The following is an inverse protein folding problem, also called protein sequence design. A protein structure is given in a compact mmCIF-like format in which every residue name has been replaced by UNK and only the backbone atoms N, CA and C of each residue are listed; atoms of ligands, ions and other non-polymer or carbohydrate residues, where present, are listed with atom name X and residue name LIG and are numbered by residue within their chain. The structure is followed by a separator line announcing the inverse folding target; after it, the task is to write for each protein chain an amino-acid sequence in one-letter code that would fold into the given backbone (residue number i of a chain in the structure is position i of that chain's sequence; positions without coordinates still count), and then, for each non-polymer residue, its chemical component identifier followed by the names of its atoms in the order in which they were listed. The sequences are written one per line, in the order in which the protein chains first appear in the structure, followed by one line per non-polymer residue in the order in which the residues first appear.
data_IF_632690764407
#
_entry.id   IF_632690764407
#
_cell.length_a   1.000
_cell.length_b   1.000
_cell.length_c   1.000
_cell.angle_alpha   90.00
_cell.angle_beta   90.00
_cell.angle_gamma   90.00
#
_symmetry.space_group_name_H-M   'P 1'
#
loop_
_entity.id
_entity.type
_entity.pdbx_description
1 polymer ?
#
# COMPACT_ATOMS: atom_id res chain seq x y z
N UNK A 1 -4.72 47.77 73.47
CA UNK A 1 -4.39 46.04 73.63
C UNK A 1 -5.31 44.94 74.35
N UNK A 2 -5.20 44.00 73.29
CA UNK A 2 -5.84 42.95 73.49
C UNK A 2 -7.53 42.61 73.29
N UNK A 3 -8.19 42.33 72.47
CA UNK A 3 -9.32 40.74 71.98
C UNK A 3 -9.20 39.80 73.25
N UNK A 4 -10.48 39.94 73.44
CA UNK A 4 -10.76 38.46 73.38
C UNK A 4 -12.83 38.49 72.78
N UNK A 5 -12.84 37.37 72.42
CA UNK A 5 -14.52 37.10 71.99
C UNK A 5 -15.02 36.42 73.79
N UNK A 6 -16.86 36.49 73.10
CA UNK A 6 -17.61 35.30 72.73
C UNK A 6 -18.75 35.46 71.54
N UNK A 7 -18.21 34.43 70.33
CA UNK A 7 -18.95 33.38 69.83
C UNK A 7 -20.18 32.95 69.97
N UNK A 8 -21.03 32.75 68.99
CA UNK A 8 -22.45 32.16 68.34
C UNK A 8 -23.56 32.24 70.08
N UNK A 9 -24.75 32.56 69.35
CA UNK A 9 -25.47 31.42 68.19
C UNK A 9 -26.69 32.62 67.55
N UNK A 10 -26.95 32.46 66.25
CA UNK A 10 -28.07 32.44 65.73
C UNK A 10 -28.34 31.62 64.84
N UNK A 11 -29.42 30.47 64.92
CA UNK A 11 -30.36 29.78 64.95
C UNK A 11 -31.44 30.38 63.65
N UNK A 12 -31.43 30.57 62.41
CA UNK A 12 -32.36 30.33 61.40
C UNK A 12 -32.10 31.78 60.29
N UNK A 13 -32.16 30.52 59.26
CA UNK A 13 -32.84 30.64 57.71
C UNK A 13 -32.86 29.98 57.35
N UNK A 14 -34.60 29.92 57.08
CA UNK A 14 -34.89 29.43 56.31
C UNK A 14 -35.19 29.73 54.95
N UNK A 15 -34.58 28.95 54.15
CA UNK A 15 -34.91 28.84 52.78
C UNK A 15 -35.03 27.15 51.50
N UNK A 16 -36.07 27.11 51.65
CA UNK A 16 -36.58 26.33 50.52
C UNK A 16 -35.72 26.33 49.38
N UNK A 17 -35.35 25.14 48.73
CA UNK A 17 -35.68 24.37 47.37
C UNK A 17 -34.98 23.39 47.21
N UNK A 18 -35.66 22.21 47.91
CA UNK A 18 -35.09 20.75 47.23
C UNK A 18 -34.90 20.75 45.67
N UNK A 19 -33.99 20.98 45.25
CA UNK A 19 -33.49 20.35 43.73
C UNK A 19 -33.08 18.98 44.11
N UNK A 20 -34.07 18.20 43.83
CA UNK A 20 -33.79 17.12 43.46
C UNK A 20 -32.39 16.78 42.84
N UNK A 21 -31.33 15.65 43.51
CA UNK A 21 -29.92 15.32 42.67
C UNK A 21 -30.33 14.27 41.22
N UNK A 22 -30.12 15.44 40.21
CA UNK A 22 -29.54 14.69 39.20
C UNK A 22 -28.80 14.24 39.33
N UNK A 23 -28.38 12.80 39.31
CA UNK A 23 -27.15 11.93 39.16
C UNK A 23 -26.80 13.14 37.54
N UNK A 24 -25.71 12.93 37.49
CA UNK A 24 -24.87 12.89 36.86
C UNK A 24 -24.20 12.08 36.02
N UNK A 25 -25.22 11.86 35.04
CA UNK A 25 -24.76 10.88 34.50
C UNK A 25 -23.63 11.58 33.87
N UNK A 26 -22.59 10.44 33.92
CA UNK A 26 -20.80 10.60 33.59
C UNK A 26 -21.29 10.67 32.13
N UNK A 27 -21.23 11.56 31.28
CA UNK A 27 -21.17 11.83 29.34
C UNK A 27 -20.50 10.92 29.24
N UNK A 28 -20.27 9.74 29.17
CA UNK A 28 -19.82 8.95 27.70
C UNK A 28 -18.39 9.77 27.38
N UNK A 29 -17.33 9.15 27.04
CA UNK A 29 -16.36 10.38 26.30
C UNK A 29 -16.78 10.16 24.54
N UNK A 30 -17.55 11.54 24.10
CA UNK A 30 -18.22 11.39 22.65
C UNK A 30 -17.26 10.56 21.78
N UNK A 31 -17.48 9.62 21.66
CA UNK A 31 -16.62 8.80 20.33
C UNK A 31 -16.03 9.47 19.17
N UNK A 32 -14.68 10.09 19.59
CA UNK A 32 -14.14 10.36 18.57
C UNK A 32 -13.32 9.28 17.85
N UNK A 33 -14.17 8.80 16.98
CA UNK A 33 -13.49 7.95 16.12
C UNK A 33 -12.40 8.47 14.97
N UNK A 34 -11.46 8.10 15.25
CA UNK A 34 -10.41 8.67 14.95
C UNK A 34 -9.69 8.74 13.12
N UNK A 35 -10.78 7.69 12.38
CA UNK A 35 -10.32 7.13 11.19
C UNK A 35 -11.97 7.47 10.29
N UNK A 36 -12.12 8.40 9.77
CA UNK A 36 -12.96 8.30 8.69
C UNK A 36 -12.48 7.55 7.02
N UNK A 37 -13.13 6.53 6.72
CA UNK A 37 -13.25 6.79 5.02
C UNK A 37 -14.78 7.27 4.33
N UNK A 38 -14.26 8.05 3.34
CA UNK A 38 -15.46 8.34 2.65
C UNK A 38 -15.74 7.44 1.54
N UNK A 39 -17.00 7.13 1.22
CA UNK A 39 -17.21 6.77 0.24
C UNK A 39 -16.18 6.83 -1.31
N UNK A 40 -15.99 5.75 -1.95
CA UNK A 40 -15.10 5.95 -3.35
C UNK A 40 -16.37 6.58 -4.72
N UNK A 41 -15.59 7.61 -5.14
CA UNK A 41 -15.99 7.92 -6.28
C UNK A 41 -15.81 6.51 -7.33
N UNK A 42 -16.39 6.25 -8.53
CA UNK A 42 -16.50 5.63 -9.59
C UNK A 42 -16.94 6.25 -11.03
N UNK A 43 -15.55 5.86 -11.80
CA UNK A 43 -15.98 6.27 -13.27
C UNK A 43 -15.65 4.73 -14.14
N UNK A 44 -16.83 4.24 -15.26
CA UNK A 44 -16.85 3.13 -15.90
C UNK A 44 -16.94 1.52 -15.14
N UNK A 45 -17.37 2.07 -14.01
CA UNK A 45 -18.41 1.12 -12.94
C UNK A 45 -19.52 1.68 -12.56
N UNK A 46 -20.62 0.74 -12.10
CA UNK A 46 -21.79 1.42 -11.52
C UNK A 46 -21.67 2.01 -10.34
N UNK A 47 -22.36 2.75 -9.82
CA UNK A 47 -22.43 3.34 -8.11
C UNK A 47 -22.51 2.13 -7.34
N UNK A 48 -23.67 0.92 -7.17
CA UNK A 48 -23.69 0.01 -7.02
C UNK A 48 -22.33 -0.71 -7.27
N UNK A 49 -21.69 -1.00 -7.92
CA UNK A 49 -20.31 -1.87 -8.41
C UNK A 49 -19.69 -0.95 -6.90
N UNK A 50 -19.68 0.41 -7.55
CA UNK A 50 -18.66 1.21 -6.45
C UNK A 50 -18.66 1.07 -4.84
N UNK A 51 -19.90 1.08 -4.65
CA UNK A 51 -20.51 1.23 -3.24
C UNK A 51 -20.06 -0.38 -2.88
N UNK A 52 -20.73 -1.92 -3.45
CA UNK A 52 -20.20 -2.97 -3.10
C UNK A 52 -18.59 -3.43 -3.13
N UNK A 53 -17.79 -2.63 -3.17
CA UNK A 53 -16.02 -2.39 -3.83
C UNK A 53 -16.22 -1.78 -2.37
N UNK A 54 -16.88 -0.60 -2.22
CA UNK A 54 -16.20 0.56 -0.54
C UNK A 54 -16.42 -0.16 0.33
N UNK A 55 -17.40 -1.27 0.63
CA UNK A 55 -18.25 -1.86 1.58
C UNK A 55 -16.90 -2.78 1.99
N UNK A 56 -16.97 -3.80 0.86
CA UNK A 56 -15.57 -4.93 0.85
C UNK A 56 -14.22 -4.33 1.68
N UNK A 57 -13.71 -2.92 1.05
CA UNK A 57 -12.85 -2.73 1.74
C UNK A 57 -13.20 -1.79 3.40
N UNK A 58 -14.12 -1.18 3.47
CA UNK A 58 -14.82 -0.70 4.92
C UNK A 58 -14.62 -1.74 5.66
N UNK A 59 -14.99 -3.15 5.20
CA UNK A 59 -15.18 -4.04 6.40
C UNK A 59 -13.79 -4.38 6.25
N UNK A 60 -12.68 -5.20 5.68
CA UNK A 60 -11.47 -5.00 5.95
C UNK A 60 -10.62 -3.81 6.17
N UNK A 61 -10.60 -2.66 5.95
CA UNK A 61 -10.35 -2.15 6.52
C UNK A 61 -10.55 -1.51 8.45
N UNK A 62 -12.09 -2.10 8.62
CA UNK A 62 -12.36 -2.35 9.85
C UNK A 62 -11.56 -3.29 10.71
N UNK A 63 -11.39 -4.62 10.56
CA UNK A 63 -10.43 -5.00 10.85
C UNK A 63 -8.90 -5.40 10.33
N UNK A 64 -7.99 -4.35 9.72
CA UNK A 64 -6.85 -4.02 10.14
C UNK A 64 -6.90 -2.66 10.96
N UNK A 65 -7.87 -1.88 11.45
CA UNK A 65 -7.82 -1.03 12.41
C UNK A 65 -7.66 -1.18 13.75
N UNK A 66 -6.62 -0.66 14.40
CA UNK A 66 -6.69 -0.56 16.04
C UNK A 66 -7.87 0.07 16.67
N UNK A 67 -8.30 1.41 15.34
CA UNK A 67 -9.20 2.27 16.30
C UNK A 67 -10.35 2.05 15.33
N UNK A 68 -11.73 2.56 15.93
CA UNK A 68 -13.04 2.74 15.46
C UNK A 68 -13.01 3.91 14.25
N UNK A 69 -14.05 3.12 13.49
CA UNK A 69 -13.96 4.14 12.34
C UNK A 69 -15.62 5.22 12.68
N UNK A 70 -15.51 5.97 12.02
CA UNK A 70 -16.60 6.67 11.82
C UNK A 70 -18.04 6.13 10.99
N UNK A 71 -19.14 5.69 11.48
CA UNK A 71 -20.03 6.03 10.53
C UNK A 71 -20.36 5.92 9.28
N UNK A 72 -20.85 5.41 8.60
CA UNK A 72 -20.83 6.45 7.10
C UNK A 72 -21.64 7.68 6.91
N UNK A 73 -23.50 7.48 7.82
CA UNK A 73 -24.14 8.27 8.28
C UNK A 73 -23.68 9.10 8.82
N UNK A 74 -22.99 9.32 9.32
CA UNK A 74 -22.20 10.42 10.32
C UNK A 74 -21.19 11.17 9.45
N UNK A 75 -20.42 10.26 8.71
CA UNK A 75 -19.66 10.68 7.71
C UNK A 75 -20.18 12.05 6.77
N UNK A 76 -21.48 11.41 6.11
CA UNK A 76 -22.49 12.40 5.24
C UNK A 76 -22.92 13.06 5.55
N UNK A 77 -23.20 13.18 6.96
CA UNK A 77 -24.06 13.58 7.06
C UNK A 77 -22.88 15.34 7.57
N UNK A 78 -22.09 15.42 7.89
CA UNK A 78 -20.97 16.43 8.23
C UNK A 78 -20.25 17.01 6.92
N UNK A 79 -19.93 16.05 6.21
CA UNK A 79 -19.30 16.68 4.63
C UNK A 79 -20.45 16.93 3.75
N UNK A 80 -21.59 17.31 3.95
CA UNK A 80 -22.81 17.50 3.06
C UNK A 80 -22.46 19.09 2.81
N UNK A 81 -22.69 18.95 1.52
CA UNK A 81 -21.97 20.29 0.46
C UNK A 81 -20.52 20.90 0.34
N UNK A 82 -19.86 19.23 0.89
CA UNK A 82 -18.22 19.56 0.38
C UNK A 82 -17.53 19.16 -0.97
N UNK A 83 -17.15 19.28 -1.36
CA UNK A 83 -16.69 18.74 -2.72
C UNK A 83 -16.13 16.95 -2.90
N UNK A 84 -16.09 17.06 -1.40
CA UNK A 84 -15.12 15.40 -1.14
C UNK A 84 -16.66 14.31 -0.57
N UNK A 85 -17.78 15.35 -0.73
CA UNK A 85 -18.92 14.07 -0.57
C UNK A 85 -19.62 14.35 -1.35
N UNK A 86 -19.79 15.47 -2.44
CA UNK A 86 -20.87 15.35 -3.56
C UNK A 86 -20.06 14.98 -4.93
N UNK A 87 -18.29 15.10 -5.10
CA UNK A 87 -17.65 15.21 -6.33
C UNK A 87 -16.68 13.99 -6.27
N UNK A 88 -16.70 13.32 -5.38
CA UNK A 88 -15.86 12.22 -4.75
C UNK A 88 -14.59 13.10 -5.21
N UNK A 89 -13.90 14.12 -4.22
CA UNK A 89 -12.95 14.90 -4.99
C UNK A 89 -12.13 13.97 -3.87
N UNK A 90 -10.89 14.13 -4.50
CA UNK A 90 -9.39 13.62 -3.52
C UNK A 90 -8.05 14.43 -3.68
N UNK A 91 -8.21 15.47 -3.84
CA UNK A 91 -7.40 16.80 -3.85
C UNK A 91 -6.78 17.17 -2.61
N UNK A 92 -5.68 17.57 -2.35
CA UNK A 92 -4.97 18.11 -0.97
C UNK A 92 -6.12 18.76 -0.34
N UNK A 93 -6.66 19.96 -0.96
CA UNK A 93 -7.26 20.73 -0.37
C UNK A 93 -9.06 20.08 0.29
N UNK A 94 -8.87 19.50 -0.96
CA UNK A 94 -10.13 18.87 -0.18
C UNK A 94 -10.31 17.84 0.74
N UNK A 95 -8.92 16.59 1.04
CA UNK A 95 -8.83 16.20 2.23
C UNK A 95 -8.90 16.97 3.46
N UNK A 96 -7.92 18.43 3.33
CA UNK A 96 -8.01 19.00 4.30
C UNK A 96 -9.30 19.81 4.87
N UNK A 97 -9.89 20.07 3.73
CA UNK A 97 -11.71 20.60 4.24
C UNK A 97 -12.17 19.31 4.92
N UNK A 98 -12.34 18.15 4.27
CA UNK A 98 -12.90 17.37 4.86
C UNK A 98 -12.58 16.45 6.24
N UNK A 99 -11.31 16.91 6.40
CA UNK A 99 -10.56 16.37 7.45
C UNK A 99 -11.14 17.05 8.68
N UNK A 100 -10.96 18.78 8.40
CA UNK A 100 -11.40 19.55 9.12
C UNK A 100 -12.93 19.22 10.30
N UNK A 101 -13.64 19.53 8.83
CA UNK A 101 -14.85 19.38 9.14
C UNK A 101 -15.47 18.28 9.82
N UNK A 102 -15.28 16.87 9.42
CA UNK A 102 -14.97 14.99 10.02
C UNK A 102 -14.86 15.64 11.34
N UNK A 103 -13.33 16.30 11.97
CA UNK A 103 -13.14 15.98 12.90
C UNK A 103 -11.94 15.34 13.67
N UNK A 104 -11.77 14.22 12.74
CA UNK A 104 -11.32 12.91 12.57
C UNK A 104 -9.10 13.23 12.41
N UNK A 105 -8.58 12.25 13.35
CA UNK A 105 -7.09 12.18 13.04
C UNK A 105 -6.65 11.53 11.25
N UNK A 106 -7.67 10.59 11.25
CA UNK A 106 -7.19 10.24 9.66
C UNK A 106 -8.07 10.03 8.78
N UNK A 107 -8.19 10.73 7.36
CA UNK A 107 -9.40 10.54 5.98
C UNK A 107 -8.92 9.80 5.29
N UNK A 108 -9.63 9.04 4.71
CA UNK A 108 -9.52 8.29 3.84
C UNK A 108 -10.51 8.80 2.88
N UNK A 109 -10.05 8.65 1.29
CA UNK A 109 -10.96 9.03 0.30
C UNK A 109 -10.59 8.72 -1.24
N UNK A 110 -11.24 7.86 -2.11
CA UNK A 110 -10.67 7.14 -2.88
C UNK A 110 -11.65 7.08 -4.19
N UNK A 111 -10.93 6.61 -5.49
CA UNK A 111 -11.75 6.42 -6.63
C UNK A 111 -11.06 5.19 -6.78
N UNK A 112 -12.10 4.70 -8.31
CA UNK A 112 -12.04 3.31 -8.94
C UNK A 112 -12.52 3.82 -10.36
N UNK A 113 -11.52 3.58 -10.96
CA UNK A 113 -12.07 3.59 -12.14
C UNK A 113 -12.03 2.32 -12.69
N UNK A 114 -12.89 1.63 -13.69
CA UNK A 114 -12.38 0.96 -15.04
C UNK A 114 -12.64 1.35 -16.48
N UNK A 115 -11.38 0.96 -17.06
CA UNK A 115 -11.12 0.96 -18.93
C UNK A 115 -10.53 0.33 -19.40
N UNK A 116 -11.03 0.09 -20.20
CA UNK A 116 -10.21 -1.48 -21.11
C UNK A 116 -10.18 -2.28 -20.37
N UNK A 117 -10.98 -2.89 -19.73
CA UNK A 117 -11.30 -4.37 -18.73
C UNK A 117 -9.87 -4.36 -17.80
N UNK A 118 -9.78 -2.90 -17.29
CA UNK A 118 -8.18 -2.47 -16.45
C UNK A 118 -9.27 -1.62 -15.51
N UNK A 119 -8.97 -2.69 -14.11
CA UNK A 119 -9.43 -1.28 -12.68
C UNK A 119 -7.83 -0.89 -12.19
N UNK A 120 -8.34 0.37 -11.89
CA UNK A 120 -7.30 1.48 -11.28
C UNK A 120 -8.08 1.66 -10.18
N UNK A 121 -7.18 1.65 -8.91
CA UNK A 121 -7.91 2.21 -7.40
C UNK A 121 -6.51 3.44 -7.17
N UNK A 122 -7.51 4.51 -6.90
CA UNK A 122 -5.91 5.45 -6.04
C UNK A 122 -6.90 5.86 -4.55
N UNK A 123 -6.08 5.77 -3.33
CA UNK A 123 -6.81 6.28 -2.25
C UNK A 123 -5.45 6.78 -1.69
N UNK A 124 -6.49 8.33 -1.30
CA UNK A 124 -5.18 9.05 -0.14
C UNK A 124 -5.89 9.21 1.64
N UNK A 125 -4.90 8.95 1.72
CA UNK A 125 -4.83 9.23 3.21
C UNK A 125 -4.12 10.39 4.07
N UNK A 126 -5.05 11.03 4.29
CA UNK A 126 -4.52 12.38 4.79
C UNK A 126 -4.46 12.15 6.60
N UNK A 127 -3.31 12.50 7.26
CA UNK A 127 -3.22 12.19 8.96
C UNK A 127 -3.28 13.57 9.26
N UNK A 128 -3.73 14.17 10.30
CA UNK A 128 -4.19 15.63 10.89
C UNK A 128 -2.90 15.84 11.15
N UNK A 129 -1.77 15.12 12.01
CA UNK A 129 -0.47 15.83 12.03
C UNK A 129 0.67 16.16 10.49
N UNK A 130 0.23 15.47 9.59
CA UNK A 130 0.76 15.96 8.22
C UNK A 130 0.22 16.53 7.37
N UNK A 131 0.86 17.40 6.62
CA UNK A 131 0.36 18.40 5.47
C UNK A 131 -0.32 17.59 4.23
N UNK A 132 1.01 16.90 3.78
CA UNK A 132 0.47 16.26 3.00
C UNK A 132 -0.41 14.70 2.91
N UNK A 133 -1.12 14.21 2.00
CA UNK A 133 -2.03 12.95 1.99
C UNK A 133 -0.87 11.70 1.74
N UNK A 134 -0.67 10.97 1.62
CA UNK A 134 -0.15 9.57 1.70
C UNK A 134 -0.94 8.72 0.45
N UNK A 135 -0.68 8.57 -0.76
CA UNK A 135 -1.03 7.97 -1.92
C UNK A 135 -0.86 6.30 -1.34
N UNK A 136 -1.68 6.12 -2.39
CA UNK A 136 -1.85 4.32 -2.71
C UNK A 136 -2.05 4.12 -3.68
N UNK A 137 -2.04 3.41 -4.86
CA UNK A 137 -2.39 3.15 -6.08
C UNK A 137 -2.36 1.76 -6.39
N UNK A 138 -3.23 0.80 -7.30
CA UNK A 138 -2.46 -0.42 -8.04
C UNK A 138 -3.61 -0.15 -9.26
N UNK A 139 -3.23 -0.66 -10.34
CA UNK A 139 -3.48 -1.14 -11.25
C UNK A 139 -4.08 -2.87 -11.28
N UNK A 140 -4.94 -3.22 -11.82
CA UNK A 140 -5.62 -4.56 -12.04
C UNK A 140 -6.06 -4.83 -13.55
N UNK A 141 -5.74 -6.13 -13.97
CA UNK A 141 -6.56 -6.58 -15.32
C UNK A 141 -6.90 -8.53 -14.85
N UNK A 142 -8.42 -8.44 -14.79
CA UNK A 142 -8.35 -9.73 -14.55
C UNK A 142 -10.09 -9.63 -14.21
N UNK A 143 -10.49 -10.86 -13.79
CA UNK A 143 -11.63 -10.94 -13.01
C UNK A 143 -12.15 -10.08 -11.94
N UNK A 144 -13.12 -9.80 -11.23
CA UNK A 144 -13.58 -9.16 -10.44
C UNK A 144 -13.19 -9.21 -8.72
N UNK A 145 -13.07 -10.52 -8.60
CA UNK A 145 -12.61 -11.24 -7.53
C UNK A 145 -10.70 -10.69 -7.07
N UNK A 146 -10.44 -11.15 -8.06
CA UNK A 146 -8.83 -10.62 -7.80
C UNK A 146 -8.56 -9.31 -7.76
N UNK A 147 -9.73 -8.29 -7.99
CA UNK A 147 -9.29 -6.65 -7.80
C UNK A 147 -10.11 -7.04 -6.44
N UNK A 148 -11.06 -7.54 -5.71
CA UNK A 148 -11.48 -7.10 -4.75
C UNK A 148 -9.89 -7.77 -3.60
N UNK A 149 -9.79 -8.85 -4.06
CA UNK A 149 -8.67 -9.67 -3.07
C UNK A 149 -7.23 -8.33 -2.71
N UNK A 150 -7.05 -7.80 -3.85
CA UNK A 150 -6.01 -6.49 -3.88
C UNK A 150 -5.95 -5.16 -2.91
N UNK A 151 -7.33 -5.00 -3.12
CA UNK A 151 -8.48 -3.97 -2.60
C UNK A 151 -8.53 -4.39 -0.93
N UNK A 152 -8.79 -5.89 -0.30
CA UNK A 152 -8.73 -6.13 0.99
C UNK A 152 -7.68 -5.83 1.07
N UNK A 153 -6.32 -6.47 0.49
CA UNK A 153 -4.76 -6.17 0.79
C UNK A 153 -4.64 -4.74 0.79
N UNK A 154 -4.98 -3.90 0.37
CA UNK A 154 -4.87 -2.33 0.29
C UNK A 154 -5.30 -1.83 1.72
N UNK A 155 -6.17 -2.25 2.09
CA UNK A 155 -6.94 -2.18 3.44
C UNK A 155 -5.71 -2.19 4.76
N UNK A 156 -5.28 -3.45 4.50
CA UNK A 156 -3.94 -3.95 5.36
C UNK A 156 -3.11 -2.65 5.53
N UNK A 157 -2.73 -2.36 4.35
CA UNK A 157 -1.37 -2.06 3.75
C UNK A 157 -1.36 -0.64 4.19
N UNK A 158 -2.64 0.13 4.00
CA UNK A 158 -3.10 1.41 4.52
C UNK A 158 -2.84 1.84 6.46
N UNK A 159 -3.10 0.50 6.84
CA UNK A 159 -3.07 0.74 8.10
C UNK A 159 -1.73 0.43 8.60
N UNK A 160 -0.94 0.40 7.83
CA UNK A 160 0.76 -0.34 7.98
C UNK A 160 0.59 -1.77 8.69
N UNK A 161 0.08 -2.76 8.17
CA UNK A 161 -0.06 -4.14 8.85
C UNK A 161 0.08 -4.64 7.59
N UNK A 162 0.64 -6.37 8.02
CA UNK A 162 0.69 -7.29 6.93
C UNK A 162 -0.77 -7.39 6.83
N UNK A 163 -1.23 -8.07 5.79
CA UNK A 163 -2.44 -9.06 4.96
C UNK A 163 -2.17 -10.04 5.46
N UNK A 164 -3.65 -10.77 5.97
CA UNK A 164 -3.88 -12.02 6.65
C UNK A 164 -3.50 -12.95 5.49
N UNK A 165 -2.99 -14.22 6.21
CA UNK A 165 -2.72 -15.34 5.29
C UNK A 165 -4.06 -15.86 4.49
N UNK A 166 -5.15 -15.78 4.63
CA UNK A 166 -6.64 -15.65 3.82
C UNK A 166 -6.71 -14.71 2.34
N UNK A 167 -5.92 -13.77 2.57
CA UNK A 167 -5.35 -12.84 1.28
C UNK A 167 -4.44 -13.37 0.72
N UNK A 168 -3.26 -12.80 1.45
CA UNK A 168 -2.08 -13.69 0.46
C UNK A 168 -2.13 -15.02 -0.24
N UNK A 169 -2.60 -15.74 0.39
CA UNK A 169 -3.09 -17.22 -0.64
C UNK A 169 -3.77 -16.89 -1.84
N UNK A 170 -4.46 -16.05 -1.99
CA UNK A 170 -5.38 -15.92 -2.63
C UNK A 170 -5.01 -14.95 -3.78
N UNK A 171 -3.88 -14.16 -3.19
CA UNK A 171 -3.41 -13.34 -4.39
C UNK A 171 -2.67 -13.75 -5.95
N UNK A 172 -3.59 -13.82 -6.31
CA UNK A 172 -2.50 -14.22 -7.97
C UNK A 172 -1.17 -13.14 -8.16
N UNK A 173 -0.18 -13.47 -8.93
CA UNK A 173 0.85 -12.72 -8.92
C UNK A 173 0.30 -11.47 -10.07
N UNK A 174 -0.14 -10.32 -9.86
CA UNK A 174 -0.55 -9.50 -11.07
C UNK A 174 0.95 -8.56 -11.77
N UNK A 175 1.21 -8.92 -12.67
CA UNK A 175 2.61 -8.36 -12.95
C UNK A 175 2.29 -7.07 -13.23
N UNK A 176 1.44 -6.48 -13.58
CA UNK A 176 1.28 -5.03 -13.42
C UNK A 176 1.17 -4.04 -12.07
N UNK A 177 0.65 -4.74 -11.05
CA UNK A 177 1.07 -4.33 -9.77
C UNK A 177 2.39 -4.46 -9.11
N UNK A 178 2.93 -6.11 -9.63
CA UNK A 178 4.67 -6.02 -9.24
C UNK A 178 5.22 -4.84 -9.86
N UNK A 179 5.07 -4.53 -11.05
CA UNK A 179 6.04 -3.39 -12.06
C UNK A 179 5.83 -2.32 -11.10
N UNK A 180 4.65 -2.12 -10.87
CA UNK A 180 4.47 -0.88 -10.58
C UNK A 180 5.16 -0.60 -8.42
N UNK A 181 4.85 -1.56 -7.72
CA UNK A 181 5.90 -1.99 -6.34
C UNK A 181 7.41 -1.95 -7.08
N UNK A 182 7.24 -2.52 -7.68
CA UNK A 182 9.55 -2.81 -7.80
C UNK A 182 9.80 -0.66 -8.43
N UNK A 183 8.71 -0.19 -9.30
CA UNK A 183 9.11 0.99 -9.53
C UNK A 183 8.51 2.13 -8.66
N UNK A 184 8.06 1.77 -7.97
CA UNK A 184 7.61 2.55 -6.71
C UNK A 184 8.25 2.71 -5.38
N UNK A 185 9.08 1.56 -5.14
CA UNK A 185 9.92 1.37 -3.89
C UNK A 185 12.02 1.01 -4.76
N UNK A 186 12.70 2.30 -4.63
CA UNK A 186 13.90 2.61 -5.82
C UNK A 186 14.63 1.17 -4.69
N UNK A 187 15.04 0.99 -3.66
CA UNK A 187 15.70 0.28 -3.15
C UNK A 187 14.87 -1.11 -3.52
N UNK A 188 13.85 -1.32 -3.46
CA UNK A 188 13.67 -3.13 -4.15
C UNK A 188 13.71 -3.19 -5.72
N UNK A 189 13.56 -1.90 -6.70
CA UNK A 189 13.74 -2.02 -7.97
C UNK A 189 15.50 -2.68 -8.37
N UNK A 190 15.92 -1.56 -7.14
CA UNK A 190 17.75 -1.85 -7.29
C UNK A 190 17.95 -2.97 -7.24
N UNK A 191 17.68 -3.75 -6.03
CA UNK A 191 17.47 -5.10 -5.84
C UNK A 191 17.17 -5.76 -7.00
N UNK A 192 16.13 -6.23 -7.31
CA UNK A 192 15.76 -6.87 -8.43
C UNK A 192 16.93 -7.01 -9.93
N UNK A 193 17.15 -5.48 -9.80
CA UNK A 193 18.33 -5.35 -11.34
C UNK A 193 19.51 -6.17 -11.30
N UNK A 194 20.04 -5.53 -9.84
CA UNK A 194 20.94 -5.75 -9.49
C UNK A 194 21.01 -8.08 -9.24
N UNK A 195 20.06 -8.64 -8.41
CA UNK A 195 19.58 -9.89 -8.62
C UNK A 195 19.76 -10.43 -10.26
N UNK A 196 18.98 -9.56 -11.21
CA UNK A 196 18.84 -10.22 -12.16
C UNK A 196 20.13 -10.28 -12.96
N UNK A 197 20.92 -9.02 -13.19
CA UNK A 197 22.24 -9.20 -13.59
C UNK A 197 23.42 -10.38 -12.48
N UNK A 198 23.09 -10.51 -11.48
CA UNK A 198 23.93 -11.24 -10.54
C UNK A 198 23.60 -12.93 -11.23
N UNK A 199 22.55 -12.79 -11.26
CA UNK A 199 22.34 -14.46 -11.75
C UNK A 199 22.64 -14.38 -13.69
N UNK A 200 22.22 -13.59 -14.17
CA UNK A 200 23.21 -13.38 -15.14
C UNK A 200 24.88 -13.74 -15.82
N UNK A 201 25.12 -12.66 -14.87
CA UNK A 201 26.44 -13.00 -15.15
C UNK A 201 27.09 -14.24 -14.14
N UNK A 202 26.84 -14.24 -13.18
CA UNK A 202 27.12 -16.07 -12.59
C UNK A 202 26.73 -17.18 -13.62
N UNK A 203 25.61 -17.15 -14.43
CA UNK A 203 25.19 -18.04 -15.20
C UNK A 203 26.59 -18.37 -16.58
N UNK A 204 27.13 -16.74 -17.12
CA UNK A 204 27.89 -16.30 -17.68
C UNK A 204 29.61 -17.19 -17.20
N UNK A 205 29.54 -17.03 -16.34
CA UNK A 205 30.65 -17.25 -15.61
C UNK A 205 30.86 -18.99 -16.11
N UNK A 206 29.59 -19.57 -15.23
CA UNK A 206 30.39 -20.91 -15.22
C UNK A 206 29.88 -21.72 -16.72
N UNK A 207 28.87 -20.92 -17.96
CA UNK A 207 29.12 -21.44 -18.94
C UNK A 207 30.51 -21.02 -19.77
N UNK A 208 31.18 -20.20 -19.38
CA UNK A 208 32.80 -19.49 -20.06
C UNK A 208 33.44 -20.69 -19.21
N UNK A 209 33.46 -20.68 -17.96
CA UNK A 209 34.33 -22.32 -17.47
C UNK A 209 33.92 -23.20 -18.11
N UNK A 210 32.88 -23.66 -18.10
CA UNK A 210 32.43 -24.91 -18.75
C UNK A 210 32.97 -24.88 -20.81
N UNK A 211 32.98 -23.82 -21.20
CA UNK A 211 33.44 -23.96 -22.49
C UNK A 211 34.94 -24.01 -22.45
N UNK A 212 35.77 -23.57 -21.46
CA UNK A 212 37.44 -23.91 -21.17
C UNK A 212 37.37 -25.05 -20.86
N UNK A 213 36.78 -25.97 -19.80
CA UNK A 213 37.39 -27.04 -19.65
C UNK A 213 36.65 -28.08 -21.13
N UNK A 214 35.79 -27.95 -21.61
CA UNK A 214 35.67 -28.69 -22.46
C UNK A 214 37.07 -28.77 -23.88
N UNK A 215 37.07 -27.30 -24.06
CA UNK A 215 38.20 -26.95 -24.63
C UNK A 215 39.16 -28.03 -24.36
N UNK A 216 40.02 -27.69 -22.94
CA UNK A 216 40.76 -28.47 -22.32
C UNK A 216 40.70 -29.67 -22.62
N UNK A 217 39.78 -30.39 -22.61
CA UNK A 217 39.89 -32.02 -22.19
C UNK A 217 40.01 -32.74 -24.10
N UNK A 218 39.27 -31.59 -25.09
CA UNK A 218 39.18 -31.73 -26.35
C UNK A 218 40.91 -31.68 -27.44
N UNK A 219 41.80 -30.74 -26.44
CA UNK A 219 43.37 -30.66 -26.45
C UNK A 219 43.89 -31.93 -26.26
N UNK A 220 43.38 -32.88 -25.09
CA UNK A 220 43.73 -33.73 -24.61
C UNK A 220 43.44 -35.39 -25.35
N UNK A 221 42.09 -35.17 -26.33
CA UNK A 221 41.55 -36.20 -27.12
C UNK A 221 42.05 -35.65 -28.80
N UNK A 222 43.10 -34.74 -28.63
CA UNK A 222 43.35 -34.37 -30.01
C UNK A 222 43.59 -35.72 -31.49
N UNK A 223 43.61 -36.56 -31.09
CA UNK A 223 44.32 -38.11 -31.34
C UNK A 223 43.25 -38.79 -31.82
N UNK A 224 41.96 -38.49 -31.33
CA UNK A 224 40.79 -39.58 -31.15
C UNK A 224 39.22 -38.44 -32.01
N UNK A 225 39.48 -38.17 -32.71
CA UNK A 225 38.64 -36.99 -33.91
C UNK A 225 37.00 -37.32 -33.09
N UNK A 226 36.61 -38.79 -32.97
CA UNK A 226 35.41 -38.37 -32.57
C UNK A 226 34.90 -37.61 -31.30
N UNK A 227 36.15 -37.98 -30.11
CA UNK A 227 36.05 -37.30 -28.87
C UNK A 227 36.26 -36.10 -29.11
N UNK A 228 37.40 -35.81 -29.78
CA UNK A 228 37.77 -34.18 -30.17
C UNK A 228 36.61 -33.21 -30.35
N UNK A 229 35.85 -33.75 -31.74
CA UNK A 229 35.20 -33.42 -32.37
C UNK A 229 33.46 -32.71 -31.21
N UNK A 230 32.99 -33.95 -30.15
CA UNK A 230 32.45 -34.10 -29.17
C UNK A 230 32.51 -33.17 -28.50
N UNK A 231 34.39 -33.06 -27.61
CA UNK A 231 34.13 -32.09 -26.49
C UNK A 231 34.46 -30.50 -27.35
N UNK A 232 34.55 -30.67 -28.54
CA UNK A 232 34.68 -28.64 -29.20
C UNK A 232 33.23 -28.43 -29.17
N UNK A 233 32.31 -29.19 -29.55
CA UNK A 233 30.68 -28.89 -29.92
C UNK A 233 30.11 -28.73 -28.69
N UNK A 234 30.39 -29.05 -27.79
CA UNK A 234 30.20 -28.81 -26.18
C UNK A 234 30.64 -27.44 -26.01
N UNK A 235 32.13 -27.38 -26.22
CA UNK A 235 32.74 -26.01 -26.24
C UNK A 235 31.69 -24.96 -26.55
N UNK A 236 31.60 -25.26 -27.67
CA UNK A 236 30.84 -23.92 -28.83
C UNK A 236 29.17 -23.81 -28.19
N UNK A 237 28.81 -24.86 -27.99
CA UNK A 237 27.56 -24.95 -27.12
C UNK A 237 27.72 -24.10 -25.58
N UNK A 238 28.80 -24.11 -25.22
CA UNK A 238 28.85 -23.26 -23.50
C UNK A 238 29.31 -21.98 -23.89
N UNK A 239 29.65 -21.81 -24.81
CA UNK A 239 30.49 -20.58 -25.65
C UNK A 239 29.15 -19.81 -25.86
N UNK A 240 28.22 -19.88 -26.34
CA UNK A 240 26.80 -19.54 -26.87
C UNK A 240 26.27 -19.23 -25.43
N UNK A 241 26.20 -19.93 -24.78
CA UNK A 241 25.12 -19.86 -23.47
C UNK A 241 26.02 -18.52 -22.25
N UNK A 242 26.82 -18.51 -22.60
CA UNK A 242 27.50 -17.89 -21.52
C UNK A 242 27.41 -16.23 -22.67
N UNK A 243 27.33 -16.31 -23.81
CA UNK A 243 27.14 -15.21 -24.21
C UNK A 243 25.90 -14.50 -24.58
N UNK A 244 24.79 -15.58 -24.57
CA UNK A 244 23.39 -15.22 -24.23
C UNK A 244 23.22 -14.78 -23.09
N UNK A 245 23.75 -14.62 -21.52
CA UNK A 245 23.80 -14.90 -20.31
C UNK A 245 24.40 -13.27 -20.05
N UNK A 246 25.59 -12.93 -20.46
CA UNK A 246 25.63 -11.80 -20.51
C UNK A 246 25.33 -10.83 -21.46
N UNK A 247 24.69 -10.73 -22.63
CA UNK A 247 23.88 -10.45 -23.29
C UNK A 247 22.17 -9.96 -22.06
N UNK A 248 22.07 -10.89 -21.68
CA UNK A 248 20.79 -10.83 -20.39
C UNK A 248 21.72 -9.91 -19.44
N UNK A 249 22.45 -10.03 -18.40
CA UNK A 249 23.03 -9.13 -17.62
C UNK A 249 22.93 -7.42 -18.44
N UNK A 250 23.98 -7.26 -19.03
CA UNK A 250 24.17 -6.41 -20.17
C UNK A 250 22.56 -5.43 -19.89
N UNK A 251 21.38 -6.11 -20.76
CA UNK A 251 19.85 -5.84 -21.29
C UNK A 251 19.42 -5.17 -19.69
N UNK A 252 19.61 -6.68 -18.59
CA UNK A 252 18.78 -6.28 -17.00
C UNK A 252 19.40 -4.48 -16.64
N UNK A 253 21.17 -4.71 -16.82
CA UNK A 253 21.67 -3.04 -16.02
C UNK A 253 21.02 -2.33 -16.98
N UNK A 254 21.46 -2.01 -18.36
CA UNK A 254 21.09 -0.65 -19.02
C UNK A 254 19.56 -0.82 -18.97
N UNK A 255 18.40 -1.62 -18.52
CA UNK A 255 16.94 -1.08 -18.50
C UNK A 255 17.00 -0.76 -17.10
N UNK A 256 17.94 -1.00 -16.52
CA UNK A 256 17.90 -0.57 -14.78
C UNK A 256 18.43 0.98 -15.31
N UNK A 257 19.63 1.37 -15.88
CA UNK A 257 19.98 2.59 -16.18
C UNK A 257 18.79 3.23 -16.91
N UNK A 258 18.12 2.94 -17.75
CA UNK A 258 17.85 3.63 -18.63
C UNK A 258 16.35 4.55 -17.61
N UNK A 259 15.95 3.18 -17.08
CA UNK A 259 14.46 3.61 -16.02
C UNK A 259 14.97 4.32 -14.92
N UNK A 260 16.37 4.91 -14.95
CA UNK A 260 16.20 5.90 -13.18
C UNK A 260 16.47 5.27 -12.36
N UNK A 261 16.42 3.30 -12.19
CA UNK A 261 16.38 2.63 -11.34
C UNK A 261 17.89 2.42 -9.92
N UNK A 262 18.63 3.39 -10.70
CA UNK A 262 19.93 3.65 -10.32
C UNK A 262 20.37 4.75 -9.55
N UNK A 263 19.59 5.91 -10.11
CA UNK A 263 19.72 7.00 -9.94
C UNK A 263 19.39 7.37 -7.98
N UNK A 264 20.39 7.69 -7.45
CA UNK A 264 20.01 8.44 -6.18
C UNK A 264 19.03 10.01 -6.01
N UNK A 265 18.11 9.91 -5.72
CA UNK A 265 17.27 11.24 -5.39
C UNK A 265 17.70 11.52 -4.04
N UNK A 266 18.54 12.64 -4.71
CA UNK A 266 18.99 13.77 -3.58
C UNK A 266 17.86 14.82 -3.34
#
# INVERSE_FOLDING_TARGET
MKRLLPLCVFLGFAFLFGQTESTQEEAKPKDISPIAAVQFSGSGITDLETQVLFNRFLEELTKASDNSLMDQENINEKITGLEIGTAGCISDECLQAGLSALGVQQLLAGSINFTKNKYKLKVRKLDAAKSKPKKYSFRYKGEPDGFITELEVLAWEIMGKEAPERLTGKRKPNQESMIEKIVENPMFGKAVVLAAAGFAGSSYVKNAGGAKTSKEAAKSMKDYKPGYDAHMESADSAQMKANLSLAAAIGALAYGYFTGVFSDDD
#
